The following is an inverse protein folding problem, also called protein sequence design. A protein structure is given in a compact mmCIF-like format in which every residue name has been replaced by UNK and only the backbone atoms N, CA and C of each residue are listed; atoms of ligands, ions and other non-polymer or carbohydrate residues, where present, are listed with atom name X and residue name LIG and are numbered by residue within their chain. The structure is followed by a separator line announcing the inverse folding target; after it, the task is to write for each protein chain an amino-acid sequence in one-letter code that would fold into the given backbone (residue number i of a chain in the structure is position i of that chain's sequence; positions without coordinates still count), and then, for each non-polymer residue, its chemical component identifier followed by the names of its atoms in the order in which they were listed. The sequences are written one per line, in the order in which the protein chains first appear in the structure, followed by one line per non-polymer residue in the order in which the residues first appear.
data_IF_370428599208
#
_entry.id   IF_370428599208
#
_cell.length_a   1.000
_cell.length_b   1.000
_cell.length_c   1.000
_cell.angle_alpha   90.00
_cell.angle_beta   90.00
_cell.angle_gamma   90.00
#
_symmetry.space_group_name_H-M   'P 1'
#
loop_
_entity.id
_entity.type
_entity.pdbx_description
1 polymer ?
#
# COMPACT_ATOMS: atom_id res chain seq x y z
N UNK A 1 2.16 -6.53 2.77
CA UNK A 1 1.89 -4.90 2.62
C UNK A 1 2.68 -3.97 3.35
N UNK A 2 3.27 -2.79 3.00
CA UNK A 2 4.09 -1.79 3.56
C UNK A 2 3.37 -1.24 4.74
N UNK A 3 4.59 -0.80 5.71
CA UNK A 3 4.02 -0.52 6.87
C UNK A 3 3.34 1.30 6.94
N UNK A 4 2.69 1.48 7.43
CA UNK A 4 2.75 3.22 7.43
C UNK A 4 3.98 4.08 8.18
N UNK A 5 4.42 5.07 7.81
CA UNK A 5 5.18 5.90 8.65
C UNK A 5 4.79 6.01 10.24
N UNK A 6 5.99 6.09 10.80
CA UNK A 6 6.50 6.09 12.60
C UNK A 6 5.29 7.91 12.67
N UNK A 7 4.92 7.77 14.17
CA UNK A 7 4.35 8.89 14.69
C UNK A 7 2.99 9.52 14.08
N UNK A 8 2.55 10.51 13.84
CA UNK A 8 1.16 10.72 12.89
C UNK A 8 1.44 10.65 11.28
N UNK A 9 2.54 9.43 10.51
CA UNK A 9 2.61 9.14 9.41
C UNK A 9 1.55 8.83 8.75
N UNK A 10 1.80 8.60 7.19
CA UNK A 10 0.97 8.22 6.29
C UNK A 10 0.93 6.65 5.87
N UNK A 11 -0.02 6.29 5.12
CA UNK A 11 -0.95 4.96 5.19
C UNK A 11 0.38 3.80 4.50
N UNK A 12 0.65 3.04 4.68
CA UNK A 12 1.77 2.01 3.64
C UNK A 12 0.43 1.25 2.83
N UNK A 13 0.82 1.33 1.50
CA UNK A 13 0.10 0.22 0.49
C UNK A 13 -0.12 -1.24 0.72
N UNK A 14 -0.73 -1.60 0.10
CA UNK A 14 -1.37 -2.88 0.44
C UNK A 14 0.05 -3.81 -0.02
N UNK A 15 0.52 -3.62 -0.97
CA UNK A 15 1.22 -4.66 -2.25
C UNK A 15 0.50 -4.70 -3.43
N UNK A 16 0.82 -5.76 -4.57
CA UNK A 16 0.35 -6.73 -5.33
C UNK A 16 -0.72 -7.21 -5.57
N UNK A 17 -1.49 -7.19 -6.37
CA UNK A 17 -2.87 -7.64 -6.05
C UNK A 17 -2.73 -8.91 -7.81
N UNK A 18 -2.25 -9.72 -8.11
CA UNK A 18 -2.30 -10.65 -9.35
C UNK A 18 -3.04 -12.13 -9.25
N UNK A 19 -3.82 -12.08 -10.56
CA UNK A 19 -4.43 -13.37 -11.05
C UNK A 19 -4.15 -14.11 -12.15
N UNK A 20 -3.99 -15.26 -12.30
CA UNK A 20 -3.53 -16.01 -13.63
C UNK A 20 -4.41 -17.24 -13.87
N UNK A 21 -4.19 -18.31 -14.86
CA UNK A 21 -4.96 -19.51 -14.98
C UNK A 21 -3.49 -20.23 -15.43
N UNK A 22 -3.22 -21.13 -15.41
CA UNK A 22 -2.39 -21.67 -15.56
C UNK A 22 -2.90 -23.54 -15.68
N UNK A 23 -2.11 -24.19 -16.46
CA UNK A 23 -2.72 -25.44 -17.11
C UNK A 23 -1.15 -26.26 -16.08
N UNK A 24 -1.43 -26.90 -14.97
CA UNK A 24 -0.24 -27.92 -14.41
C UNK A 24 -1.17 -29.30 -14.64
N UNK A 25 0.69 -30.31 -14.91
CA UNK A 25 0.44 -31.80 -14.99
C UNK A 25 0.65 -32.07 -13.56
N UNK A 26 -0.39 -33.05 -14.03
CA UNK A 26 -0.77 -33.98 -12.25
C UNK A 26 0.31 -34.37 -11.34
N UNK A 27 0.79 -34.09 -10.40
CA UNK A 27 2.06 -34.73 -9.44
C UNK A 27 2.85 -33.33 -9.79
N UNK A 28 2.75 -31.97 -10.13
CA UNK A 28 3.78 -30.95 -10.06
C UNK A 28 3.34 -30.18 -8.85
N UNK A 29 4.99 -30.14 -8.42
CA UNK A 29 5.00 -29.57 -7.03
C UNK A 29 4.78 -27.90 -7.28
N UNK A 30 4.26 -27.12 -6.51
CA UNK A 30 3.99 -26.12 -6.62
C UNK A 30 4.77 -25.26 -5.15
N UNK A 31 5.03 -24.55 -5.22
CA UNK A 31 5.91 -23.33 -4.18
C UNK A 31 5.02 -22.42 -4.07
N UNK A 32 4.74 -22.36 -2.77
CA UNK A 32 3.90 -20.99 -2.64
C UNK A 32 4.84 -20.21 -1.43
N UNK A 33 5.65 -19.24 -1.72
CA UNK A 33 6.03 -18.07 -1.04
C UNK A 33 5.25 -16.80 -0.72
N UNK A 34 4.73 -16.83 0.96
CA UNK A 34 3.89 -15.83 1.51
C UNK A 34 5.23 -14.68 2.46
N UNK A 35 5.10 -13.70 1.24
CA UNK A 35 5.85 -12.29 2.49
C UNK A 35 5.84 -11.45 3.14
N UNK A 36 6.82 -11.20 4.32
CA UNK A 36 6.23 -10.59 5.39
C UNK A 36 5.74 -8.93 5.22
N UNK A 37 4.62 -8.56 6.24
CA UNK A 37 4.45 -7.35 5.82
C UNK A 37 5.53 -6.29 6.71
N UNK A 38 5.51 -4.87 6.46
CA UNK A 38 6.42 -4.19 6.30
C UNK A 38 6.47 -3.77 8.12
N UNK A 39 7.57 -4.16 8.62
CA UNK A 39 7.85 -3.82 10.18
C UNK A 39 7.33 -2.20 10.67
N UNK A 40 6.45 -2.78 11.63
CA UNK A 40 5.78 -1.65 12.31
C UNK A 40 7.15 -0.77 12.64
N UNK A 41 7.24 0.58 12.51
CA UNK A 41 7.70 1.63 12.89
C UNK A 41 7.45 2.75 14.64
N UNK A 42 8.15 2.67 15.63
CA UNK A 42 7.79 2.82 16.77
C UNK A 42 8.79 4.73 16.99
N UNK A 43 9.46 4.89 16.07
CA UNK A 43 9.72 6.30 15.67
C UNK A 43 9.00 6.88 14.42
N UNK A 44 9.48 8.42 14.59
CA UNK A 44 9.23 9.06 13.90
C UNK A 44 10.22 8.83 12.39
N UNK A 45 10.22 7.52 11.61
CA UNK A 45 11.08 7.27 10.43
C UNK A 45 9.84 6.63 9.46
N UNK A 46 10.26 6.50 8.27
CA UNK A 46 9.54 6.03 7.24
C UNK A 46 9.53 4.56 7.37
N UNK A 47 8.24 3.79 7.11
CA UNK A 47 7.72 2.48 7.39
C UNK A 47 8.69 1.93 6.23
N UNK A 48 8.34 0.29 6.93
CA UNK A 48 9.28 -0.57 5.65
C UNK A 48 8.50 -1.64 4.41
N UNK A 49 8.87 -1.54 3.57
CA UNK A 49 7.99 -2.02 2.45
C UNK A 49 7.76 -3.48 3.19
N UNK A 50 7.05 -4.01 2.58
CA UNK A 50 6.61 -5.77 2.46
C UNK A 50 7.09 -6.24 1.74
N UNK A 51 7.30 -7.64 1.84
CA UNK A 51 8.47 -8.22 1.09
C UNK A 51 7.90 -9.15 0.06
N UNK A 52 7.98 -9.54 -1.05
CA UNK A 52 7.38 -10.27 -1.96
C UNK A 52 6.57 -11.56 -1.56
N UNK A 53 5.27 -11.86 -2.69
CA UNK A 53 4.74 -13.13 -2.59
C UNK A 53 4.95 -13.53 -3.54
N UNK A 54 5.34 -15.36 -3.96
CA UNK A 54 5.23 -15.70 -5.07
C UNK A 54 4.71 -17.25 -5.24
N UNK A 55 4.32 -17.43 -6.57
CA UNK A 55 3.83 -18.53 -6.99
C UNK A 55 4.57 -19.47 -8.18
N UNK A 56 5.76 -20.28 -7.55
CA UNK A 56 6.80 -21.23 -8.52
C UNK A 56 6.29 -22.96 -8.50
N UNK A 57 6.97 -23.05 -9.93
CA UNK A 57 6.70 -24.92 -10.30
C UNK A 57 7.45 -25.10 -11.48
N UNK A 58 7.67 -26.14 -11.69
CA UNK A 58 7.98 -26.69 -12.86
C UNK A 58 6.70 -26.64 -13.74
N UNK A 59 7.09 -26.00 -14.93
CA UNK A 59 6.01 -25.64 -15.56
C UNK A 59 4.93 -24.13 -15.84
N UNK A 60 5.52 -24.11 -14.68
CA UNK A 60 4.42 -22.83 -14.12
C UNK A 60 5.28 -21.74 -14.40
N UNK A 61 4.41 -21.23 -15.16
CA UNK A 61 5.12 -19.64 -15.36
C UNK A 61 5.08 -18.45 -14.24
N UNK A 62 6.32 -18.35 -13.54
CA UNK A 62 6.02 -17.53 -12.10
C UNK A 62 5.50 -16.31 -11.64
N UNK A 63 4.88 -16.12 -10.79
CA UNK A 63 4.26 -15.04 -10.30
C UNK A 63 4.69 -14.55 -9.34
N UNK A 64 4.77 -13.10 -9.12
CA UNK A 64 5.26 -12.35 -8.08
C UNK A 64 4.13 -11.50 -7.72
N UNK A 65 4.25 -11.13 -6.55
CA UNK A 65 3.01 -9.85 -6.40
C UNK A 65 4.01 -9.13 -5.54
N UNK A 66 5.03 -7.81 -6.05
CA UNK A 66 5.49 -7.28 -4.76
C UNK A 66 4.82 -6.40 -3.93
N UNK A 67 6.02 -6.66 -3.11
CA UNK A 67 5.51 -6.39 -1.21
C UNK A 67 4.84 -4.76 -1.53
N UNK A 68 3.97 -3.90 -0.75
CA UNK A 68 3.59 -2.76 -0.55
C UNK A 68 4.44 -1.97 -0.23
N UNK A 69 4.37 -0.68 -1.08
CA UNK A 69 5.73 0.41 -0.90
C UNK A 69 5.26 0.90 0.75
N UNK A 70 6.39 1.57 1.45
CA UNK A 70 6.22 2.11 3.00
C UNK A 70 5.62 3.50 2.97
N UNK A 71 4.67 3.89 3.96
CA UNK A 71 4.44 5.14 4.34
C UNK A 71 5.29 6.01 4.64
N UNK A 72 5.14 7.41 4.45
CA UNK A 72 6.55 8.44 4.67
C UNK A 72 5.78 8.78 5.93
N UNK A 73 6.94 9.17 6.82
CA UNK A 73 6.46 9.41 8.32
C UNK A 73 6.04 11.13 8.46
N UNK A 74 5.54 11.26 9.20
CA UNK A 74 5.67 12.91 9.93
C UNK A 74 6.76 13.24 10.37
N UNK A 75 6.82 14.53 10.33
CA UNK A 75 7.87 15.42 10.21
C UNK A 75 9.33 15.20 9.93
N UNK A 76 9.61 14.84 9.08
CA UNK A 76 10.94 14.45 8.43
C UNK A 76 11.08 14.44 7.29
N UNK A 77 12.61 14.66 6.85
CA UNK A 77 12.61 15.22 5.14
C UNK A 77 13.05 13.58 4.75
N UNK A 78 12.54 12.67 5.02
CA UNK A 78 12.64 11.59 3.99
C UNK A 78 12.27 11.37 2.72
N UNK A 79 11.92 12.71 2.25
CA UNK A 79 11.61 12.20 0.69
C UNK A 79 10.39 11.83 0.08
N UNK A 80 10.68 11.23 -0.96
CA UNK A 80 9.46 10.65 -1.74
C UNK A 80 8.50 9.39 -0.61
N UNK A 81 7.66 8.91 -0.53
CA UNK A 81 7.06 7.28 0.00
C UNK A 81 8.00 6.11 -1.15
N UNK A 82 7.70 5.53 -0.55
CA UNK A 82 8.12 4.66 -1.41
C UNK A 82 7.07 3.53 -2.28
N UNK A 83 7.48 2.87 -3.02
CA UNK A 83 7.05 2.54 -4.47
C UNK A 83 6.76 0.48 -4.16
N UNK A 84 5.68 0.18 -4.60
CA UNK A 84 5.60 -1.26 -4.75
C UNK A 84 4.49 -1.61 -4.83
N UNK A 85 4.42 -2.76 -5.05
CA UNK A 85 3.26 -3.62 -5.54
C UNK A 85 1.61 -2.06 -5.88
N UNK A 86 1.37 -1.84 -4.56
CA UNK A 86 0.80 -0.79 -4.10
C UNK A 86 1.80 0.21 -3.48
N UNK A 87 1.63 1.88 -3.38
CA UNK A 87 2.68 2.39 -2.97
C UNK A 87 2.36 3.16 -1.93
N UNK A 88 3.17 3.44 -1.02
CA UNK A 88 2.65 4.18 0.39
C UNK A 88 2.69 5.54 0.12
N UNK A 89 1.30 6.09 1.24
CA UNK A 89 1.64 7.65 1.21
C UNK A 89 2.20 8.45 1.68
N UNK A 90 2.30 9.65 1.19
CA UNK A 90 3.24 10.51 1.05
C UNK A 90 2.94 11.94 2.80
N UNK A 91 3.77 11.75 3.32
CA UNK A 91 3.57 13.01 4.71
C UNK A 91 3.49 14.71 4.22
N UNK A 92 2.52 14.84 5.36
CA UNK A 92 1.69 15.82 4.99
C UNK A 92 2.82 16.90 6.01
N UNK A 93 3.96 16.90 6.28
CA UNK A 93 5.09 17.83 7.14
C UNK A 93 6.18 18.07 6.56
N UNK A 94 6.48 17.73 5.30
CA UNK A 94 8.05 17.29 4.13
C UNK A 94 7.29 17.95 3.74
N UNK A 95 9.05 18.77 3.14
CA UNK A 95 9.09 19.47 1.71
C UNK A 95 9.02 18.74 0.67
N UNK A 96 8.83 17.34 0.58
CA UNK A 96 8.31 16.24 -0.30
C UNK A 96 7.15 15.38 0.14
N UNK A 97 5.90 16.05 -0.27
CA UNK A 97 4.80 15.38 -0.02
C UNK A 97 4.38 14.11 -1.13
N UNK A 98 5.18 14.14 -1.80
CA UNK A 98 5.10 12.57 -2.96
C UNK A 98 4.76 11.64 -2.49
N UNK A 99 3.48 10.41 -2.98
CA UNK A 99 3.47 9.50 -2.72
C UNK A 99 4.47 8.42 -3.46
N UNK A 100 4.41 6.94 -2.85
CA UNK A 100 5.00 6.36 -3.88
C UNK A 100 4.23 5.62 -4.60
N UNK A 101 5.12 5.50 -5.84
CA UNK A 101 3.81 4.95 -7.09
C UNK A 101 3.36 3.31 -7.26
N UNK A 102 2.47 3.03 -7.23
CA UNK A 102 2.17 1.58 -7.33
C UNK A 102 2.43 0.72 -8.98
N UNK A 103 2.14 -0.23 -8.97
CA UNK A 103 2.19 -0.97 -10.06
C UNK A 103 4.17 -1.19 -10.21
N UNK A 104 4.90 -1.39 -9.20
CA UNK A 104 6.33 -1.39 -9.39
C UNK A 104 6.66 -2.14 -9.25
N UNK A 105 7.47 -3.10 -9.64
CA UNK A 105 7.88 -2.49 -11.05
C UNK A 105 6.19 -3.32 -11.83
N UNK A 106 6.20 -2.86 -13.05
CA UNK A 106 5.20 -2.91 -13.94
C UNK A 106 4.93 -3.95 -14.51
N UNK A 107 3.48 -4.28 -14.16
CA UNK A 107 2.83 -5.69 -14.39
C UNK A 107 1.79 -5.43 -15.22
N UNK A 108 1.27 -6.40 -16.44
CA UNK A 108 -0.13 -6.44 -17.03
C UNK A 108 -0.67 -7.32 -16.48
N UNK A 109 -2.31 -7.43 -16.32
CA UNK A 109 -2.61 -6.51 -15.68
C UNK A 109 -1.76 -5.83 -14.70
N UNK A 110 -2.29 -4.31 -13.87
CA UNK A 110 -1.62 -3.48 -13.14
C UNK A 110 -1.62 -4.73 -12.14
N UNK A 111 -0.81 -4.43 -10.90
CA UNK A 111 -0.87 -5.67 -9.43
C UNK A 111 -0.92 -4.39 -8.25
N UNK A 112 -1.08 -3.18 -8.71
CA UNK A 112 -1.60 -1.95 -8.01
C UNK A 112 -1.63 -0.38 -8.03
N UNK A 113 -2.05 0.49 -6.97
CA UNK A 113 -2.08 1.79 -7.38
C UNK A 113 -1.37 2.69 -6.55
N UNK A 114 -0.86 3.84 -7.16
CA UNK A 114 -0.08 4.35 -6.00
C UNK A 114 -0.98 5.18 -4.61
N UNK A 115 -0.09 5.70 -4.02
CA UNK A 115 -0.28 6.11 -2.64
C UNK A 115 -0.76 7.53 -2.90
N UNK A 116 -1.81 7.84 -1.99
CA UNK A 116 -2.30 9.01 -1.64
C UNK A 116 -1.19 10.56 -0.94
N UNK A 117 -1.06 11.76 -1.99
CA UNK A 117 0.13 12.58 -1.71
C UNK A 117 -0.16 12.99 -0.33
N UNK A 118 0.18 13.72 0.67
CA UNK A 118 0.62 14.93 1.93
C UNK A 118 0.41 15.99 1.50
N UNK A 119 -0.24 16.81 2.34
CA UNK A 119 -0.64 18.10 2.39
C UNK A 119 0.33 19.03 3.12
N UNK A 120 1.68 19.92 2.53
CA UNK A 120 2.78 20.91 3.44
C UNK A 120 1.71 21.95 3.81
N UNK A 121 2.14 22.47 4.94
CA UNK A 121 1.43 23.91 5.94
C UNK A 121 0.09 23.24 6.57
N UNK A 122 -0.48 24.58 7.13
CA UNK A 122 -1.90 24.40 7.90
C UNK A 122 -1.00 23.74 9.41
N UNK A 123 -2.67 23.73 10.46
CA UNK A 123 -2.44 23.14 11.84
C UNK A 123 -2.40 21.36 11.91
N UNK A 124 -2.77 20.42 10.73
CA UNK A 124 -3.60 18.90 10.47
C UNK A 124 -1.95 18.32 10.51
N UNK A 125 -1.11 19.35 9.55
CA UNK A 125 -0.31 18.23 8.60
C UNK A 125 -0.81 17.14 7.93
N UNK A 126 -1.78 17.30 7.10
CA UNK A 126 -2.33 15.77 6.70
C UNK A 126 -1.59 15.13 5.54
N UNK A 127 -1.86 13.49 6.08
CA UNK A 127 -0.90 12.70 5.58
C UNK A 127 -1.58 11.90 4.28
N UNK A 128 -1.17 11.35 3.21
CA UNK A 128 -1.77 10.44 2.54
C UNK A 128 -2.16 8.96 2.82
N UNK A 129 -3.13 8.21 2.37
CA UNK A 129 -3.62 7.04 2.67
C UNK A 129 -2.55 6.02 1.37
N UNK A 130 -2.42 4.70 1.97
CA UNK A 130 -1.46 3.93 1.28
C UNK A 130 -2.86 3.56 -0.10
N UNK A 131 -1.87 3.23 -1.15
CA UNK A 131 -2.87 2.40 -2.20
C UNK A 131 -3.20 1.05 -1.97
N UNK A 132 -4.14 1.08 -2.72
CA UNK A 132 -4.74 -0.66 -2.61
C UNK A 132 -5.01 -1.10 -4.08
N UNK A 133 -5.01 -1.91 -4.34
CA UNK A 133 -4.80 -2.96 -5.60
C UNK A 133 -5.96 -2.48 -6.55
N UNK A 134 -7.21 -2.00 -6.18
CA UNK A 134 -8.70 -1.35 -6.82
C UNK A 134 -8.49 -0.55 -7.00
N UNK A 135 -7.66 1.21 -6.10
CA UNK A 135 -8.10 2.20 -6.13
C UNK A 135 -6.51 2.53 -5.62
N UNK A 136 -6.09 4.09 -5.99
CA UNK A 136 -5.32 5.07 -5.23
C UNK A 136 -5.66 5.16 -4.24
N UNK A 137 -4.72 5.44 -3.17
CA UNK A 137 -5.12 6.38 -1.65
C UNK A 137 -5.22 7.78 -1.62
N UNK A 138 -6.03 7.72 -0.68
CA UNK A 138 -6.61 9.37 -0.86
C UNK A 138 -5.75 10.47 -0.22
N UNK A 139 -5.46 11.65 -0.49
CA UNK A 139 -4.58 12.44 -0.57
C UNK A 139 -4.97 13.26 0.72
N UNK A 140 -4.04 13.75 1.71
CA UNK A 140 -4.75 14.56 2.61
C UNK A 140 -4.75 15.78 2.55
N UNK A 141 -5.60 16.30 3.28
CA UNK A 141 -6.41 17.53 3.02
C UNK A 141 -6.25 18.56 4.01
N UNK A 142 -6.05 19.91 3.91
CA UNK A 142 -6.15 20.72 4.63
C UNK A 142 -7.98 21.58 5.07
N UNK A 143 -8.56 21.58 3.92
CA UNK A 143 -9.77 21.86 3.98
C UNK A 143 -10.94 20.67 4.36
N UNK A 144 -10.97 19.66 4.06
CA UNK A 144 -12.05 18.25 3.66
C UNK A 144 -11.88 17.73 4.81
N UNK A 145 -12.58 17.20 6.23
CA UNK A 145 -12.67 16.05 6.99
C UNK A 145 -12.93 15.16 6.48
N UNK A 146 -12.36 13.91 6.71
CA UNK A 146 -11.02 14.05 7.61
C UNK A 146 -9.75 14.40 6.72
N UNK A 147 -8.98 15.12 7.20
CA UNK A 147 -7.70 15.66 7.00
C UNK A 147 -7.07 14.42 6.74
N UNK A 148 -6.62 13.37 6.87
CA UNK A 148 -5.92 12.82 6.82
C UNK A 148 -6.56 11.33 5.90
N UNK A 149 -5.73 11.27 5.12
CA UNK A 149 -6.08 10.69 3.25
C UNK A 149 -6.62 9.00 3.58
N UNK A 150 -7.93 8.42 3.79
CA UNK A 150 -8.24 6.98 3.53
C UNK A 150 -7.58 6.22 2.81
N UNK A 151 -6.70 4.99 3.16
CA UNK A 151 -6.51 4.14 1.96
C UNK A 151 -6.97 3.82 0.97
N UNK A 152 -6.30 3.51 -0.36
CA UNK A 152 -7.15 2.77 -1.36
C UNK A 152 -7.90 1.46 -1.58
N UNK A 153 -8.88 1.67 -2.00
CA UNK A 153 -9.71 0.33 -1.85
C UNK A 153 -8.81 -0.98 -2.33
N UNK A 154 -9.64 -1.96 -1.89
CA UNK A 154 -8.60 -3.45 -2.90
C UNK A 154 -9.81 -3.87 -3.84
N UNK A 155 -9.62 -4.91 -4.52
CA UNK A 155 -10.00 -5.60 -5.37
C UNK A 155 -10.76 -6.77 -5.00
N UNK A 156 -12.03 -7.30 -5.67
CA UNK A 156 -12.48 -8.14 -5.16
C UNK A 156 -12.50 -9.65 -6.32
N UNK A 157 -12.32 -10.66 -5.42
CA UNK A 157 -11.92 -11.79 -6.62
C UNK A 157 -12.98 -12.90 -5.78
N UNK A 158 -14.05 -13.96 -6.75
CA UNK A 158 -14.62 -14.81 -6.48
C UNK A 158 -13.69 -16.26 -6.14
N UNK A 159 -12.37 -15.98 -6.14
CA UNK A 159 -11.56 -17.62 -6.80
C UNK A 159 -12.08 -18.55 -5.45
N UNK A 160 -12.84 -18.13 -4.63
CA UNK A 160 -13.38 -19.33 -3.00
C UNK A 160 -14.98 -19.34 -3.77
N UNK A 161 -15.27 -18.81 -4.31
CA UNK A 161 -17.05 -19.04 -4.42
C UNK A 161 -17.69 -17.88 -3.77
N UNK A 162 -17.46 -17.11 -3.03
CA UNK A 162 -17.80 -16.07 -2.68
C UNK A 162 -16.78 -14.63 -2.91
N UNK A 163 -17.48 -13.66 -3.36
CA UNK A 163 -16.97 -12.08 -3.46
C UNK A 163 -16.34 -11.97 -2.66
N UNK A 164 -14.78 -12.12 -2.13
CA UNK A 164 -13.92 -11.27 -1.09
C UNK A 164 -13.31 -9.84 -1.68
N UNK A 165 -13.29 -8.92 -1.08
CA UNK A 165 -12.36 -7.89 -1.56
C UNK A 165 -11.05 -8.19 -1.00
N UNK A 166 -9.78 -8.00 -1.58
CA UNK A 166 -8.06 -8.17 -0.88
C UNK A 166 -7.65 -7.28 -1.33
N UNK A 167 -6.39 -6.79 -0.73
CA UNK A 167 -5.35 -5.54 -0.73
C UNK A 167 -5.77 -4.46 -0.55
N UNK A 168 -6.27 -4.07 0.31
CA UNK A 168 -7.12 -2.48 0.66
C UNK A 168 -5.25 -2.03 0.93
N UNK A 169 -5.41 -0.58 1.09
CA UNK A 169 -4.35 0.38 1.04
C UNK A 169 -4.48 0.94 2.86
N UNK A 170 -3.28 1.40 3.57
CA UNK A 170 -3.72 1.77 5.01
C UNK A 170 -4.03 3.08 5.32
N UNK A 171 -4.71 3.70 6.19
CA UNK A 171 -4.83 5.04 6.07
C UNK A 171 -3.99 5.45 6.88
N UNK A 172 -3.82 6.88 6.61
CA UNK A 172 -3.07 7.96 7.25
C UNK A 172 -3.33 7.88 8.77
N UNK A 173 -2.29 8.09 10.01
CA UNK A 173 -2.40 8.47 10.99
C UNK A 173 -2.66 10.19 11.09
N UNK A 174 -2.87 10.37 12.02
CA UNK A 174 -3.20 11.49 12.30
C UNK A 174 -2.20 12.50 13.58
N UNK A 175 -2.22 13.73 13.68
CA UNK A 175 -1.51 14.72 14.40
C UNK A 175 -2.20 15.10 15.28
N UNK A 176 -3.63 16.01 14.40
CA UNK A 176 -4.74 16.37 15.22
C UNK A 176 -5.97 15.65 14.16
N UNK A 177 -7.14 16.10 14.86
CA UNK A 177 -8.03 15.54 14.41
C UNK A 177 -8.46 13.78 13.64
N UNK A 178 -9.38 13.35 12.77
CA UNK A 178 -9.29 12.09 12.93
C UNK A 178 -8.82 11.22 11.76
N UNK A 179 -8.41 10.24 12.03
CA UNK A 179 -7.03 9.29 10.82
C UNK A 179 -8.31 9.01 9.84
N UNK A 180 -7.19 8.48 8.38
CA UNK A 180 -8.03 8.37 7.46
C UNK A 180 -8.15 6.80 7.73
N UNK A 181 -9.69 6.19 7.24
CA UNK A 181 -9.80 4.99 7.07
C UNK A 181 -8.99 4.06 6.68
N UNK A 182 -8.89 2.83 6.86
CA UNK A 182 -8.03 2.09 5.55
C UNK A 182 -9.12 1.41 4.65
N UNK A 183 -8.30 1.19 3.24
CA UNK A 183 -9.36 0.42 2.38
C UNK A 183 -9.99 -0.59 2.50
N UNK A 184 -11.14 -1.09 2.08
CA UNK A 184 -11.65 -2.29 2.33
C UNK A 184 -10.63 -3.03 1.52
N UNK A 185 -10.75 -4.15 2.28
CA UNK A 185 -10.00 -5.89 1.88
C UNK A 185 -8.82 -5.58 2.57
N UNK A 186 -8.83 -5.17 3.73
CA UNK A 186 -7.58 -5.44 5.06
C UNK A 186 -6.63 -4.17 4.80
N UNK A 187 -7.02 -3.22 4.49
CA UNK A 187 -6.01 -1.88 4.97
C UNK A 187 -6.33 -1.37 6.29
#
# INVERSE_FOLDING_TARGET
GGSGGGGWGAGGGAGGFRTSTQNLQVGTSITVTVGDGGAAQTSRVKGNNGADSSISGSGLTTITSTGGGAGNAGNVEEGVANSGGSGGGGSGDSVTNTAGSGNTPSTTPSQGNDGGAGVSGGAYYPCGGGGGAGGVGTAGSNSVSPYNGPGGVGTASSITSASVTYAGGGGAGAYTGPAGSGGSGGG
#
